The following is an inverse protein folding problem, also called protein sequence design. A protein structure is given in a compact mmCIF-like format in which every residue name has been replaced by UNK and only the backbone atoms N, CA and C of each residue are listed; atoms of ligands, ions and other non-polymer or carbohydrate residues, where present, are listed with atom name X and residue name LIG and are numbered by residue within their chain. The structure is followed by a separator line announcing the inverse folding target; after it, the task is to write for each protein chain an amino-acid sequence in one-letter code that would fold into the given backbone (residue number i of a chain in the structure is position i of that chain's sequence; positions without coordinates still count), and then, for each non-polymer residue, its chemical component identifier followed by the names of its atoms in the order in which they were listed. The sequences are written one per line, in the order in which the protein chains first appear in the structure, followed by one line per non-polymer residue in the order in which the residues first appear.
data_IF_495730371109
#
_entry.id   IF_495730371109
#
_cell.length_a   1.000
_cell.length_b   1.000
_cell.length_c   1.000
_cell.angle_alpha   90.00
_cell.angle_beta   90.00
_cell.angle_gamma   90.00
#
_symmetry.space_group_name_H-M   'P 1'
#
loop_
_entity.id
_entity.type
_entity.pdbx_description
1 polymer ?
#
# COMPACT_ATOMS: atom_id res chain seq x y z
N UNK A 1 -4.63 18.52 23.28
CA UNK A 1 -3.91 17.69 24.25
C UNK A 1 -4.96 16.84 25.09
N UNK A 2 -5.77 16.55 24.82
CA UNK A 2 -6.54 15.59 25.71
C UNK A 2 -6.34 14.28 25.26
N UNK A 3 -6.25 13.65 24.12
CA UNK A 3 -5.58 12.53 23.67
C UNK A 3 -4.37 12.42 24.00
N UNK A 4 -3.54 13.24 24.44
CA UNK A 4 -2.09 12.77 24.89
C UNK A 4 -2.46 12.57 26.26
N UNK A 5 -2.81 12.63 27.28
CA UNK A 5 -3.16 12.51 28.38
C UNK A 5 -3.80 11.20 28.64
N UNK A 6 -4.88 11.05 27.95
CA UNK A 6 -5.74 9.56 28.15
C UNK A 6 -4.88 8.51 27.36
N UNK A 7 -3.94 8.46 26.08
CA UNK A 7 -3.06 7.82 25.80
C UNK A 7 -2.28 6.90 27.15
N UNK A 8 -1.31 8.53 27.90
CA UNK A 8 -0.74 8.82 28.85
C UNK A 8 -1.29 7.87 30.50
N UNK A 9 -2.44 8.37 31.07
CA UNK A 9 -3.18 7.46 31.48
C UNK A 9 -3.26 5.78 31.48
N UNK A 10 -3.88 5.63 30.39
CA UNK A 10 -4.04 4.48 29.74
C UNK A 10 -3.14 3.45 29.81
N UNK A 11 -1.77 4.23 29.86
CA UNK A 11 -0.33 3.33 29.65
C UNK A 11 0.14 2.99 31.04
N UNK A 12 -0.07 4.12 32.36
CA UNK A 12 0.11 4.05 33.25
C UNK A 12 -1.04 2.71 33.92
N UNK A 13 -1.91 3.23 33.67
CA UNK A 13 -3.50 1.92 33.98
C UNK A 13 -2.73 0.51 33.64
N UNK A 14 -2.81 0.63 32.68
CA UNK A 14 -1.96 -0.86 32.12
C UNK A 14 -0.67 -2.05 32.54
N UNK A 15 0.11 -0.64 32.99
CA UNK A 15 1.53 -1.04 34.02
C UNK A 15 1.20 -1.41 35.27
N UNK A 16 0.10 -0.79 36.20
CA UNK A 16 -0.27 -0.77 37.38
C UNK A 16 -1.17 -2.32 37.25
N UNK A 17 -1.99 -2.28 36.19
CA UNK A 17 -3.24 -3.92 36.39
C UNK A 17 -2.09 -5.10 36.15
N UNK A 18 -1.17 -5.08 35.03
CA UNK A 18 -0.33 -6.42 34.22
C UNK A 18 0.88 -6.42 35.25
N UNK A 19 0.96 -5.69 36.62
CA UNK A 19 1.92 -5.72 37.92
C UNK A 19 1.08 -6.43 38.78
N UNK A 20 0.27 -6.37 39.10
CA UNK A 20 -1.04 -6.53 40.12
C UNK A 20 -1.79 -7.94 39.56
N UNK A 21 -2.73 -8.43 38.83
CA UNK A 21 -3.55 -8.80 38.32
C UNK A 21 -2.51 -10.18 37.61
N UNK A 22 -2.80 -11.37 37.62
CA UNK A 22 -2.12 -12.77 36.99
C UNK A 22 -3.30 -13.22 36.03
N UNK A 23 -3.73 -11.99 35.39
CA UNK A 23 -4.25 -12.26 33.70
C UNK A 23 -3.06 -12.11 32.63
N UNK A 24 -3.26 -13.09 31.53
CA UNK A 24 -2.40 -12.95 30.59
C UNK A 24 -2.42 -11.44 29.82
N UNK A 25 -0.94 -10.93 30.11
CA UNK A 25 -0.50 -9.26 29.84
C UNK A 25 -1.05 -9.05 28.23
N UNK A 26 -1.73 -10.27 27.33
CA UNK A 26 -2.08 -9.64 26.03
C UNK A 26 -3.48 -9.06 25.98
N UNK A 27 -4.12 -10.00 27.46
CA UNK A 27 -6.03 -9.26 27.73
C UNK A 27 -5.90 -7.37 27.66
N UNK A 28 -4.83 -7.24 28.77
CA UNK A 28 -5.32 -5.44 28.62
C UNK A 28 -4.53 -4.53 27.25
N UNK A 29 -3.71 -5.54 26.49
CA UNK A 29 -3.38 -4.46 25.21
C UNK A 29 -4.63 -4.53 24.60
N UNK A 30 -5.65 -5.41 24.77
CA UNK A 30 -6.89 -5.62 23.54
C UNK A 30 -7.90 -4.79 24.57
N UNK A 31 -8.06 -4.85 25.50
CA UNK A 31 -9.60 -4.88 26.57
C UNK A 31 -9.89 -3.18 26.18
N UNK A 32 -8.78 -2.24 26.81
CA UNK A 32 -8.74 -1.21 27.01
C UNK A 32 -9.14 -0.26 25.31
N UNK A 33 -8.35 -1.03 24.26
CA UNK A 33 -8.64 0.00 23.20
C UNK A 33 -9.92 -0.51 22.73
N UNK A 34 -10.44 -2.09 22.94
CA UNK A 34 -11.72 -2.00 22.06
C UNK A 34 -13.11 -1.36 23.15
N UNK A 35 -13.10 -1.32 24.33
CA UNK A 35 -13.85 -0.51 25.51
C UNK A 35 -13.75 0.91 24.54
N UNK A 36 -12.64 1.65 24.52
CA UNK A 36 -12.50 2.92 23.79
C UNK A 36 -13.17 2.95 22.68
N UNK A 37 -12.72 1.86 21.76
CA UNK A 37 -13.02 1.73 20.57
C UNK A 37 -15.08 1.99 20.36
N UNK A 38 -15.40 1.24 21.51
CA UNK A 38 -17.11 0.89 21.59
C UNK A 38 -17.94 2.42 22.33
N UNK A 39 -16.75 2.78 23.27
CA UNK A 39 -17.72 4.59 23.55
C UNK A 39 -17.50 5.70 22.75
N UNK A 40 -15.90 5.51 22.20
CA UNK A 40 -16.05 6.58 20.94
C UNK A 40 -16.97 6.38 19.57
N UNK A 41 -17.19 5.02 19.19
CA UNK A 41 -18.02 4.84 18.31
C UNK A 41 -19.74 5.07 18.62
N UNK A 42 -20.04 4.94 19.75
CA UNK A 42 -21.42 5.44 20.23
C UNK A 42 -21.40 6.78 20.48
N UNK A 43 -20.79 7.67 20.84
CA UNK A 43 -21.03 8.88 21.63
C UNK A 43 -20.56 9.22 19.94
N UNK A 44 -19.63 8.93 18.99
CA UNK A 44 -19.83 10.02 17.52
C UNK A 44 -20.92 9.80 16.81
N UNK A 45 -21.38 8.55 16.97
CA UNK A 45 -22.62 8.38 16.14
C UNK A 45 -23.98 8.72 16.48
N UNK A 46 -24.09 8.69 17.92
CA UNK A 46 -25.52 9.10 18.30
C UNK A 46 -25.65 10.51 18.35
N UNK A 47 -24.12 11.28 19.01
CA UNK A 47 -24.14 12.46 19.53
C UNK A 47 -23.54 13.82 18.60
N UNK A 48 -22.77 13.30 17.80
CA UNK A 48 -21.90 13.95 16.83
C UNK A 48 -22.54 13.61 15.03
N UNK A 49 -23.30 12.39 15.25
CA UNK A 49 -23.13 12.06 13.53
C UNK A 49 -22.38 11.88 12.40
N UNK A 50 -20.66 11.81 13.24
CA UNK A 50 -19.62 11.87 12.46
C UNK A 50 -19.77 10.14 12.41
N UNK A 51 -18.18 9.90 10.82
CA UNK A 51 -18.44 8.45 10.18
C UNK A 51 -17.24 7.80 11.74
N UNK A 52 -17.71 6.85 12.01
CA UNK A 52 -16.73 6.20 13.03
C UNK A 52 -15.41 5.53 13.00
N UNK A 53 -14.96 5.34 11.35
CA UNK A 53 -14.10 5.56 10.70
C UNK A 53 -12.80 6.92 11.17
N UNK A 54 -13.39 7.99 11.51
CA UNK A 54 -12.39 9.12 12.31
C UNK A 54 -12.14 8.59 13.75
N UNK A 55 -12.58 7.14 14.37
CA UNK A 55 -11.76 6.98 15.54
C UNK A 55 -10.69 5.84 16.39
N UNK A 56 -10.76 5.51 14.63
CA UNK A 56 -9.94 4.70 14.35
C UNK A 56 -8.01 5.20 14.63
N UNK A 57 -7.53 5.65 13.99
CA UNK A 57 -6.02 6.64 14.52
C UNK A 57 -6.17 6.86 16.00
N UNK A 58 -7.22 7.01 16.40
CA UNK A 58 -7.28 7.18 18.10
C UNK A 58 -7.45 6.44 18.79
N UNK A 59 -8.30 5.00 18.44
CA UNK A 59 -8.13 3.52 19.00
C UNK A 59 -6.85 3.32 18.63
N UNK A 60 -5.66 3.21 17.75
CA UNK A 60 -4.41 2.70 17.42
C UNK A 60 -3.41 3.37 18.64
N UNK A 61 -3.33 4.40 19.24
CA UNK A 61 -3.10 5.88 19.90
C UNK A 61 -2.85 5.16 21.26
N UNK A 62 -4.46 4.83 21.25
CA UNK A 62 -4.70 3.89 23.01
C UNK A 62 -3.83 2.76 22.94
N UNK A 63 -3.58 1.60 21.90
CA UNK A 63 -3.54 0.56 21.72
C UNK A 63 -2.02 0.60 21.61
N UNK A 64 -1.12 1.55 21.18
CA UNK A 64 0.68 1.73 21.37
C UNK A 64 0.36 2.12 22.66
N UNK A 65 -0.18 3.00 23.67
CA UNK A 65 -0.18 3.11 25.14
C UNK A 65 -0.15 1.77 26.28
N UNK A 66 -1.10 1.41 25.66
CA UNK A 66 -1.44 -0.16 26.72
C UNK A 66 -0.69 -1.27 26.02
N UNK A 67 -0.20 -1.21 24.84
CA UNK A 67 1.20 -2.26 24.59
C UNK A 67 2.07 -2.00 25.06
N UNK A 68 2.96 -0.56 25.02
CA UNK A 68 3.99 0.09 25.71
C UNK A 68 3.44 0.00 27.71
N UNK A 69 2.82 0.55 28.23
CA UNK A 69 2.41 -0.19 29.86
C UNK A 69 2.47 -1.40 29.99
N UNK A 70 2.10 -2.40 29.33
CA UNK A 70 2.11 -3.72 29.21
C UNK A 70 3.86 -4.27 29.08
N UNK A 71 4.66 -3.65 27.90
CA UNK A 71 6.10 -4.11 27.83
C UNK A 71 6.88 -3.08 29.21
N UNK A 72 6.57 -2.22 29.48
CA UNK A 72 6.95 -1.64 31.09
C UNK A 72 6.78 -2.51 32.21
N UNK A 73 5.72 -3.06 32.37
CA UNK A 73 5.75 -4.18 33.19
C UNK A 73 6.69 -5.63 33.74
N UNK A 74 7.49 -5.77 32.82
CA UNK A 74 8.43 -6.62 32.63
C UNK A 74 9.41 -6.06 33.12
N UNK A 75 10.87 -7.17 33.94
CA UNK A 75 11.81 -6.47 34.46
C UNK A 75 13.00 -6.54 33.34
N UNK A 76 12.57 -6.78 32.08
CA UNK A 76 14.03 -6.92 30.97
C UNK A 76 14.20 -5.34 30.45
N UNK A 77 15.71 -4.74 30.02
CA UNK A 77 15.66 -4.03 29.92
C UNK A 77 15.39 -3.67 28.43
N UNK A 78 14.98 -4.30 27.57
CA UNK A 78 15.09 -4.35 26.65
C UNK A 78 13.75 -3.86 26.03
N UNK A 79 12.81 -4.98 26.87
CA UNK A 79 11.13 -4.48 26.78
C UNK A 79 11.10 -3.37 27.39
N UNK A 80 11.44 -2.72 28.44
CA UNK A 80 11.39 -1.67 29.28
C UNK A 80 11.57 -0.35 27.97
N UNK A 81 12.73 -0.57 27.70
CA UNK A 81 12.80 0.73 26.49
C UNK A 81 12.18 0.27 24.95
N UNK A 82 11.85 -0.24 24.54
CA UNK A 82 10.93 -0.79 23.93
C UNK A 82 9.05 -0.25 24.18
N UNK A 83 9.18 -0.60 25.28
CA UNK A 83 7.92 0.14 26.42
C UNK A 83 7.88 1.28 26.65
N UNK A 84 8.56 2.46 26.64
CA UNK A 84 8.74 3.39 26.72
C UNK A 84 8.77 4.38 25.06
N UNK A 85 9.81 3.31 23.95
CA UNK A 85 8.93 3.56 22.94
C UNK A 85 7.98 3.63 22.07
N UNK A 86 6.77 2.76 22.49
CA UNK A 86 5.77 2.48 22.11
C UNK A 86 4.86 3.42 22.54
N UNK A 87 4.98 3.78 23.93
CA UNK A 87 4.25 4.86 25.00
C UNK A 87 4.09 6.68 24.43
N UNK A 88 5.39 6.62 23.69
CA UNK A 88 5.95 7.81 22.94
C UNK A 88 5.65 7.73 22.11
N UNK A 89 5.11 6.83 20.99
CA UNK A 89 4.73 6.64 19.57
C UNK A 89 3.60 7.16 19.55
N UNK A 90 2.70 6.59 21.10
CA UNK A 90 1.03 6.64 20.98
C UNK A 90 0.57 8.24 21.11
N UNK A 91 1.86 9.02 21.70
CA UNK A 91 2.31 10.17 22.51
C UNK A 91 2.04 11.21 21.07
N UNK A 92 3.26 11.27 20.44
CA UNK A 92 3.50 11.72 19.29
C UNK A 92 2.59 11.69 17.87
N UNK A 93 2.22 10.59 17.89
CA UNK A 93 1.38 10.34 16.63
C UNK A 93 0.23 11.24 16.25
N UNK A 94 0.18 11.70 15.03
CA UNK A 94 -0.73 12.90 14.89
C UNK A 94 -1.89 12.15 14.57
N UNK A 95 -2.82 12.58 14.93
CA UNK A 95 -4.09 12.24 14.81
C UNK A 95 -5.25 12.27 13.49
N UNK A 96 -4.62 13.45 13.00
CA UNK A 96 -4.90 14.13 11.40
C UNK A 96 -3.61 13.56 10.62
N UNK A 97 -2.79 13.44 10.50
CA UNK A 97 -1.90 12.39 9.33
C UNK A 97 -2.21 11.33 9.85
N UNK A 98 -2.74 10.45 10.51
CA UNK A 98 -2.88 9.46 10.60
C UNK A 98 -4.47 8.83 9.75
N UNK A 99 -5.51 9.95 10.58
CA UNK A 99 -6.70 10.14 9.83
C UNK A 99 -6.45 10.39 7.94
N UNK A 100 -5.76 11.54 7.47
CA UNK A 100 -5.98 11.48 5.69
C UNK A 100 -4.69 10.23 5.51
N UNK A 101 -3.87 9.48 6.39
CA UNK A 101 -3.60 7.99 5.68
C UNK A 101 -4.38 7.10 5.31
N UNK A 102 -5.34 7.09 6.78
CA UNK A 102 -6.61 5.38 6.83
C UNK A 102 -7.36 6.36 5.47
N UNK A 103 -7.74 7.29 5.86
CA UNK A 103 -8.62 7.90 4.51
C UNK A 103 -8.68 7.69 2.92
N UNK A 104 -7.37 7.54 2.87
CA UNK A 104 -6.25 7.86 1.55
C UNK A 104 -6.77 9.32 1.08
N UNK A 105 -6.79 10.25 1.62
CA UNK A 105 -7.45 11.53 1.70
C UNK A 105 -5.95 12.16 0.23
N UNK A 106 -6.30 12.06 -0.41
CA UNK A 106 -5.60 12.84 -1.94
C UNK A 106 -4.91 12.00 -2.25
N UNK A 107 -5.09 10.53 -2.74
CA UNK A 107 -4.84 9.54 -3.05
C UNK A 107 -5.92 9.29 -4.41
N UNK A 108 -5.42 9.85 -5.64
CA UNK A 108 -6.00 9.26 -6.74
C UNK A 108 -5.46 8.15 -7.92
N UNK A 109 -5.79 7.25 -8.20
CA UNK A 109 -4.85 6.16 -9.09
C UNK A 109 -5.43 6.05 -10.47
N UNK A 110 -4.97 5.87 -11.57
CA UNK A 110 -5.24 5.86 -12.62
C UNK A 110 -4.55 4.40 -13.16
N UNK A 111 -5.86 3.32 -13.64
CA UNK A 111 -5.55 2.55 -14.17
C UNK A 111 -5.80 1.67 -15.84
N UNK A 112 -5.85 0.82 -15.95
CA UNK A 112 -5.62 0.51 -17.79
C UNK A 112 -4.56 -0.15 -18.18
N UNK A 113 -5.08 -0.88 -19.75
CA UNK A 113 -4.01 -1.35 -20.03
C UNK A 113 -2.86 -0.70 -20.91
N UNK A 114 -2.03 -0.97 -21.46
CA UNK A 114 -0.73 -0.42 -22.00
C UNK A 114 -0.98 0.50 -23.22
N UNK A 115 -0.98 1.88 -23.63
CA UNK A 115 -1.77 2.29 -24.91
C UNK A 115 -2.78 3.35 -24.55
N UNK A 116 -3.20 3.12 -23.32
CA UNK A 116 -4.59 4.19 -23.13
C UNK A 116 -4.57 5.92 -22.55
N UNK A 117 -2.91 5.86 -22.31
CA UNK A 117 -2.50 7.52 -22.44
C UNK A 117 -2.66 7.37 -20.50
N UNK A 118 -2.82 6.60 -19.69
CA UNK A 118 -2.12 6.92 -18.71
C UNK A 118 -1.82 8.35 -17.58
N UNK A 119 -0.19 8.01 -18.50
CA UNK A 119 0.82 8.84 -18.11
C UNK A 119 0.37 10.68 -18.19
N UNK A 120 -0.05 10.63 -19.62
CA UNK A 120 -0.59 12.04 -20.14
C UNK A 120 -1.28 12.43 -19.25
N UNK A 121 -3.10 11.69 -18.91
CA UNK A 121 -3.58 12.08 -17.87
C UNK A 121 -3.16 12.76 -16.41
N UNK A 122 -2.28 11.46 -16.32
CA UNK A 122 -1.62 11.68 -14.71
C UNK A 122 -1.02 13.75 -14.82
N UNK A 123 -0.13 13.59 -15.92
CA UNK A 123 0.54 14.96 -15.84
C UNK A 123 -0.76 16.03 -16.21
N UNK A 124 -1.88 15.89 -17.01
CA UNK A 124 -2.70 16.95 -16.95
C UNK A 124 -3.50 17.15 -15.81
N UNK A 125 -3.78 16.44 -15.02
CA UNK A 125 -4.63 16.44 -13.56
C UNK A 125 -3.32 17.00 -12.82
N UNK A 126 -2.17 16.79 -12.30
CA UNK A 126 -1.17 17.21 -11.75
C UNK A 126 -1.06 18.60 -11.96
N UNK A 127 -0.70 18.98 -13.35
CA UNK A 127 -0.83 20.69 -14.00
C UNK A 127 -2.17 21.20 -13.37
N UNK A 128 -3.81 20.60 -13.54
CA UNK A 128 -4.78 21.13 -13.49
C UNK A 128 -4.84 21.80 -11.48
N UNK A 129 -4.24 20.49 -10.90
CA UNK A 129 -4.21 20.64 -9.40
C UNK A 129 -3.05 21.88 -9.17
N UNK A 130 -1.81 21.93 -9.80
CA UNK A 130 -1.10 22.72 -9.88
C UNK A 130 -1.69 24.42 -9.63
N UNK A 131 -2.38 24.59 -10.39
CA UNK A 131 -2.95 25.74 -10.80
C UNK A 131 -3.95 26.27 -9.84
N UNK A 132 -4.73 24.96 -9.37
CA UNK A 132 -5.32 25.32 -8.46
C UNK A 132 -4.60 25.53 -6.74
N UNK A 133 -3.09 25.86 -6.58
CA UNK A 133 -2.91 26.40 -5.55
C UNK A 133 -2.70 24.47 -4.92
N UNK A 134 -3.05 23.19 -5.13
CA UNK A 134 -3.27 22.16 -5.01
C UNK A 134 -1.55 21.39 -4.94
N UNK A 135 -0.37 21.03 -3.93
CA UNK A 135 0.46 20.24 -4.13
C UNK A 135 0.57 19.16 -4.68
N UNK A 136 0.31 18.74 -5.79
CA UNK A 136 0.66 16.83 -6.28
C UNK A 136 1.90 16.44 -6.52
N UNK A 137 1.75 14.98 -6.32
CA UNK A 137 3.26 14.20 -6.90
C UNK A 137 2.58 13.29 -7.38
N UNK A 138 3.42 12.70 -8.69
CA UNK A 138 2.84 11.59 -9.65
C UNK A 138 3.94 10.56 -9.26
N UNK A 139 3.21 9.48 -8.79
CA UNK A 139 4.02 8.35 -7.95
C UNK A 139 3.83 7.18 -9.18
N UNK A 140 4.78 6.36 -10.08
CA UNK A 140 4.33 5.46 -11.34
C UNK A 140 4.86 4.04 -10.21
N UNK A 141 3.93 3.09 -10.85
CA UNK A 141 4.05 1.96 -10.13
C UNK A 141 4.50 0.61 -10.50
N UNK A 142 5.47 0.92 -11.68
CA UNK A 142 5.89 0.14 -12.86
C UNK A 142 7.28 -0.33 -12.44
N UNK A 143 7.58 -0.16 -11.27
CA UNK A 143 9.37 -0.02 -10.91
C UNK A 143 8.91 -0.98 -9.36
N UNK A 144 9.96 -1.56 -9.22
CA UNK A 144 10.22 -3.26 -8.36
C UNK A 144 10.86 -2.38 -7.65
N UNK A 145 11.05 -2.39 -6.05
CA UNK A 145 11.82 -1.88 -5.11
C UNK A 145 12.86 -2.82 -5.06
N UNK A 146 12.23 -3.90 -4.93
CA UNK A 146 13.26 -5.16 -4.05
C UNK A 146 13.14 -6.02 -5.43
N UNK A 147 12.75 -6.78 -6.44
CA UNK A 147 12.74 -7.33 -7.47
C UNK A 147 13.16 -6.80 -8.65
N UNK A 148 13.77 -5.82 -8.98
CA UNK A 148 14.83 -5.31 -9.93
C UNK A 148 16.30 -4.99 -9.17
N UNK A 149 16.40 -4.96 -7.81
CA UNK A 149 17.55 -5.55 -7.21
C UNK A 149 18.04 -6.58 -7.16
N UNK A 150 17.19 -7.45 -7.14
CA UNK A 150 17.59 -8.65 -6.92
C UNK A 150 17.39 -9.59 -8.16
N UNK A 151 16.74 -9.18 -9.49
CA UNK A 151 17.07 -9.52 -11.01
C UNK A 151 18.49 -8.99 -10.96
N UNK A 152 19.34 -7.74 -10.56
CA UNK A 152 20.40 -7.63 -10.56
C UNK A 152 21.61 -8.04 -10.73
N UNK A 153 20.92 -8.37 -9.17
CA UNK A 153 22.22 -9.63 -8.37
C UNK A 153 22.41 -10.86 -8.29
N UNK A 154 20.77 -11.37 -9.14
CA UNK A 154 20.94 -12.72 -9.62
C UNK A 154 21.43 -12.60 -11.09
N UNK A 155 21.33 -11.47 -11.83
CA UNK A 155 22.53 -11.35 -13.21
C UNK A 155 23.79 -11.51 -13.15
N UNK A 156 24.50 -11.04 -11.65
CA UNK A 156 25.69 -10.72 -11.69
C UNK A 156 26.32 -12.45 -11.26
N UNK A 157 25.25 -13.06 -10.29
CA UNK A 157 25.52 -14.45 -10.17
C UNK A 157 25.46 -15.36 -11.38
N UNK A 158 24.54 -15.52 -11.70
CA UNK A 158 23.93 -16.47 -12.84
C UNK A 158 25.29 -15.71 -14.86
N UNK A 159 26.20 -16.60 -14.76
CA UNK A 159 27.04 -16.58 -16.56
C UNK A 159 26.02 -17.20 -17.04
N UNK A 160 25.15 -16.51 -17.74
CA UNK A 160 24.10 -16.50 -18.75
C UNK A 160 23.78 -14.88 -18.85
N UNK A 161 24.85 -13.52 -19.13
CA UNK A 161 24.50 -12.98 -19.58
C UNK A 161 23.99 -13.11 -21.01
N UNK A 162 24.03 -14.31 -21.76
CA UNK A 162 23.97 -14.80 -23.39
C UNK A 162 22.48 -13.99 -23.79
N UNK A 163 21.56 -13.32 -23.36
CA UNK A 163 20.60 -12.73 -24.06
C UNK A 163 20.78 -11.07 -24.45
N UNK A 164 21.41 -10.37 -23.94
CA UNK A 164 22.22 -9.32 -23.96
C UNK A 164 23.12 -8.78 -24.88
N UNK A 165 23.97 -9.62 -25.78
CA UNK A 165 25.08 -9.76 -26.96
C UNK A 165 24.40 -9.60 -28.22
N UNK A 166 23.10 -10.34 -27.96
CA UNK A 166 22.67 -10.63 -29.49
C UNK A 166 21.92 -8.92 -29.41
N UNK A 167 21.83 -8.10 -30.16
CA UNK A 167 21.07 -7.11 -30.24
C UNK A 167 20.20 -6.58 -30.32
N UNK A 168 19.13 -7.51 -30.39
CA UNK A 168 17.23 -7.43 -30.41
C UNK A 168 17.21 -6.46 -29.17
N UNK A 169 17.21 -4.95 -29.78
CA UNK A 169 16.47 -4.32 -28.20
C UNK A 169 15.05 -4.21 -27.98
N UNK A 170 14.45 -5.66 -27.78
CA UNK A 170 13.10 -5.46 -27.89
C UNK A 170 12.80 -7.48 -27.54
N UNK A 171 11.88 -7.93 -26.74
CA UNK A 171 11.79 -9.15 -26.64
C UNK A 171 10.44 -9.32 -27.62
N UNK A 172 10.58 -10.35 -28.11
CA UNK A 172 9.09 -10.79 -29.58
C UNK A 172 8.06 -10.62 -29.11
N UNK A 173 6.83 -10.19 -30.24
CA UNK A 173 5.40 -10.25 -29.52
C UNK A 173 5.18 -11.27 -28.97
N UNK A 174 4.62 -11.02 -27.83
CA UNK A 174 3.84 -12.50 -27.01
C UNK A 174 4.91 -13.24 -25.98
N UNK A 175 6.39 -12.51 -25.95
CA UNK A 175 7.67 -12.86 -25.18
C UNK A 175 6.77 -12.85 -23.65
N UNK A 176 6.62 -14.21 -23.03
CA UNK A 176 6.21 -13.82 -21.83
C UNK A 176 7.52 -14.78 -20.68
N UNK A 177 7.76 -13.21 -19.86
CA UNK A 177 9.11 -13.70 -18.72
C UNK A 177 8.41 -14.70 -17.80
N UNK A 178 9.21 -15.92 -18.58
CA UNK A 178 9.19 -17.18 -18.24
C UNK A 178 8.62 -18.04 -16.97
N UNK A 179 7.39 -18.72 -17.33
CA UNK A 179 7.15 -19.71 -16.47
C UNK A 179 8.19 -20.50 -15.97
N UNK A 180 9.33 -20.50 -16.46
CA UNK A 180 10.09 -21.47 -16.08
C UNK A 180 10.38 -22.22 -15.11
N UNK A 181 10.12 -21.77 -14.02
CA UNK A 181 10.83 -22.45 -12.84
C UNK A 181 9.76 -23.12 -11.56
N UNK A 182 10.13 -23.76 -10.97
CA UNK A 182 8.32 -24.67 -10.21
C UNK A 182 8.65 -23.57 -8.82
N UNK A 183 9.19 -22.42 -8.57
CA UNK A 183 8.88 -21.06 -7.88
C UNK A 183 8.52 -20.04 -8.36
N UNK A 184 7.78 -20.22 -9.85
CA UNK A 184 7.12 -18.96 -10.00
C UNK A 184 5.81 -18.68 -9.26
N UNK A 185 4.88 -19.59 -8.60
CA UNK A 185 3.92 -19.09 -8.19
C UNK A 185 4.45 -18.06 -6.98
N UNK A 186 5.46 -18.00 -6.63
CA UNK A 186 5.89 -17.01 -5.65
C UNK A 186 6.08 -15.35 -6.01
N UNK A 187 6.58 -15.20 -6.64
CA UNK A 187 7.03 -14.35 -7.55
C UNK A 187 5.58 -13.04 -7.38
N UNK A 188 4.47 -13.33 -7.94
CA UNK A 188 3.31 -12.21 -7.85
C UNK A 188 3.40 -12.11 -6.31
N UNK A 189 3.26 -12.86 -5.14
CA UNK A 189 3.15 -12.65 -3.67
C UNK A 189 4.75 -11.45 -3.87
N UNK A 190 5.57 -12.03 -3.93
CA UNK A 190 6.57 -10.90 -3.71
C UNK A 190 6.72 -9.36 -4.29
N UNK A 191 6.00 -9.62 -5.74
CA UNK A 191 5.45 -8.13 -6.15
C UNK A 191 4.38 -7.53 -5.57
N UNK A 192 3.73 -8.28 -5.00
CA UNK A 192 2.82 -7.23 -3.92
C UNK A 192 3.14 -6.50 -3.10
N UNK A 193 4.08 -7.82 -2.01
CA UNK A 193 4.79 -6.83 -0.86
C UNK A 193 5.82 -6.20 -1.68
N UNK A 194 6.37 -5.88 -2.46
CA UNK A 194 7.35 -5.12 -3.26
C UNK A 194 6.38 -3.52 -3.25
N UNK A 195 5.63 -3.67 -4.16
CA UNK A 195 4.42 -2.94 -4.16
C UNK A 195 3.70 -1.95 -2.61
N UNK A 196 3.51 -3.17 -1.74
CA UNK A 196 3.39 -2.40 -1.10
C UNK A 196 4.17 -1.48 -0.37
N UNK A 197 5.60 -2.45 -0.14
CA UNK A 197 6.42 -0.91 0.65
C UNK A 197 6.88 -0.11 -0.26
N UNK A 198 6.81 -0.03 -1.51
CA UNK A 198 6.34 0.92 -2.69
C UNK A 198 5.65 2.31 -2.12
N UNK A 199 4.25 1.66 -1.71
CA UNK A 199 3.41 2.91 -1.20
C UNK A 199 3.37 3.20 -0.07
N UNK A 200 3.79 2.42 0.98
CA UNK A 200 4.23 2.78 2.18
C UNK A 200 5.61 3.91 2.38
N UNK A 201 6.55 3.74 1.94
CA UNK A 201 7.93 5.05 1.29
C UNK A 201 7.31 5.74 0.34
N UNK A 202 6.52 5.73 -0.51
CA UNK A 202 6.24 6.56 -1.22
C UNK A 202 4.98 7.27 -1.28
N UNK A 203 4.22 7.09 -1.57
CA UNK A 203 2.41 7.19 -1.35
C UNK A 203 2.51 7.95 0.20
N UNK A 204 2.59 7.13 1.48
CA UNK A 204 2.08 7.25 2.74
C UNK A 204 2.80 8.90 3.27
N UNK A 205 4.33 9.06 3.30
CA UNK A 205 4.73 10.69 3.14
C UNK A 205 4.28 11.64 3.06
N UNK A 206 3.65 11.28 1.34
CA UNK A 206 2.97 12.51 0.64
C UNK A 206 1.83 12.77 1.22
N UNK A 207 1.15 11.80 1.50
CA UNK A 207 -0.25 12.27 2.34
C UNK A 207 -0.28 12.75 3.72
N UNK A 208 0.81 12.01 4.40
CA UNK A 208 1.12 12.75 5.61
C UNK A 208 1.63 14.01 5.72
N UNK A 209 2.34 14.90 4.16
CA UNK A 209 2.50 16.54 4.62
C UNK A 209 1.13 16.63 3.28
N UNK A 210 -0.06 16.62 3.80
CA UNK A 210 -1.03 17.42 3.09
C UNK A 210 -0.98 17.33 1.26
N UNK A 211 -0.01 16.74 0.47
CA UNK A 211 0.09 16.35 -1.09
C UNK A 211 -0.96 15.43 -0.96
N UNK A 212 -1.54 15.89 -2.05
CA UNK A 212 -2.22 14.99 -3.40
C UNK A 212 -0.86 14.20 -4.37
N UNK A 213 -1.74 12.36 -4.25
CA UNK A 213 -0.84 11.50 -4.96
C UNK A 213 -1.39 11.18 -6.10
N UNK A 214 -0.98 11.06 -7.46
CA UNK A 214 -1.46 10.88 -8.43
C UNK A 214 -0.50 9.18 -9.02
N UNK A 215 -1.37 8.42 -8.62
CA UNK A 215 -0.80 6.87 -9.18
C UNK A 215 -1.11 6.56 -10.64
N UNK A 216 0.14 6.44 -11.22
CA UNK A 216 0.05 5.81 -12.78
C UNK A 216 0.46 3.82 -11.96
N UNK A 217 -0.65 3.88 -12.51
CA UNK A 217 -1.12 2.18 -12.05
C UNK A 217 -1.05 2.16 -10.39
N UNK A 218 -1.35 0.94 -10.23
CA UNK A 218 -1.67 0.84 -8.49
C UNK A 218 -1.33 -0.49 -7.85
N UNK A 219 -1.37 -0.70 -6.78
CA UNK A 219 -1.25 -2.35 -5.84
C UNK A 219 -1.54 -3.51 -7.24
N UNK A 220 -3.06 -3.37 -7.16
CA UNK A 220 -3.82 -4.11 -8.41
C UNK A 220 -3.81 -4.42 -9.48
N UNK A 221 -2.73 -3.42 -10.38
CA UNK A 221 -2.38 -3.47 -11.97
C UNK A 221 -1.61 -4.57 -11.99
N UNK A 222 -0.42 -4.27 -11.37
CA UNK A 222 0.12 -6.10 -10.84
C UNK A 222 -0.50 -7.36 -10.68
N UNK A 223 -1.69 -7.45 -10.03
CA UNK A 223 -2.63 -8.58 -9.90
C UNK A 223 -3.57 -9.12 -11.17
N UNK A 224 -3.41 -7.96 -12.24
CA UNK A 224 -4.43 -8.11 -13.37
C UNK A 224 -3.37 -8.37 -14.50
N UNK A 225 -1.72 -7.77 -14.16
CA UNK A 225 -0.98 -8.46 -15.25
C UNK A 225 -0.31 -9.55 -14.76
N UNK A 226 -0.63 -10.28 -13.90
CA UNK A 226 -0.34 -11.47 -13.53
C UNK A 226 -1.22 -12.67 -13.38
N UNK A 227 -2.69 -12.26 -13.63
CA UNK A 227 -3.40 -12.94 -14.13
C UNK A 227 -3.35 -13.29 -15.55
N UNK A 228 -3.35 -12.30 -16.42
CA UNK A 228 -3.14 -12.00 -17.87
C UNK A 228 -1.76 -12.92 -18.19
N UNK A 229 -0.84 -13.39 -17.24
CA UNK A 229 -0.02 -14.08 -17.30
C UNK A 229 -0.32 -15.70 -17.00
N UNK A 230 -1.38 -15.73 -16.77
CA UNK A 230 -1.40 -16.99 -16.22
C UNK A 230 -0.98 -17.54 -15.04
N UNK A 231 -0.68 -16.55 -14.11
CA UNK A 231 -0.21 -17.17 -12.87
C UNK A 231 -1.54 -17.56 -12.22
N UNK A 232 -1.14 -18.20 -11.04
CA UNK A 232 -2.33 -18.43 -9.88
C UNK A 232 -2.84 -17.60 -9.11
N UNK A 233 -3.94 -16.98 -9.45
CA UNK A 233 -3.60 -15.15 -8.28
C UNK A 233 -5.19 -15.65 -7.45
N UNK A 234 -5.39 -16.75 -7.11
CA UNK A 234 -6.86 -16.71 -5.89
C UNK A 234 -6.81 -16.02 -4.72
N UNK A 235 -5.35 -15.79 -3.98
CA UNK A 235 -5.38 -14.96 -3.07
C UNK A 235 -4.96 -13.49 -3.09
N UNK A 236 -4.17 -13.38 -4.69
CA UNK A 236 -3.76 -12.01 -4.77
C UNK A 236 -4.86 -10.82 -5.20
N UNK A 237 -6.16 -11.39 -5.16
CA UNK A 237 -6.94 -10.71 -6.00
C UNK A 237 -7.48 -9.50 -4.13
N UNK A 238 -7.83 -10.44 -3.75
CA UNK A 238 -8.23 -9.94 -1.71
C UNK A 238 -7.27 -9.27 -1.35
N UNK A 239 -5.97 -9.37 -1.69
CA UNK A 239 -4.73 -8.84 -1.05
C UNK A 239 -4.35 -7.35 -1.61
N UNK A 240 -4.59 -7.47 -3.13
CA UNK A 240 -3.87 -6.56 -3.32
C UNK A 240 -5.07 -5.28 -3.46
N UNK A 241 -6.48 -5.59 -2.88
CA UNK A 241 -7.60 -4.77 -2.82
C UNK A 241 -7.93 -4.04 -1.91
N UNK A 242 -6.96 -4.47 -0.76
CA UNK A 242 -6.77 -3.96 0.58
C UNK A 242 -7.04 -2.11 1.08
N UNK A 243 -5.85 -1.78 0.19
CA UNK A 243 -5.92 -0.59 -0.32
C UNK A 243 -6.88 -0.14 -1.16
N UNK A 244 -7.85 1.00 -0.57
CA UNK A 244 -9.16 1.36 -1.70
C UNK A 244 -8.30 2.88 -1.95
N UNK A 245 -8.19 3.26 -2.51
CA UNK A 245 -7.89 4.95 -3.24
C UNK A 245 -9.18 5.71 -2.96
N UNK A 246 -9.09 6.81 -2.62
CA UNK A 246 -9.99 8.26 -2.87
C UNK A 246 -11.10 7.89 -4.35
N UNK A 247 -10.16 8.07 -5.04
CA UNK A 247 -10.22 8.19 -6.18
C UNK A 247 -9.39 7.07 -7.54
N UNK A 248 -10.67 6.13 -7.89
CA UNK A 248 -9.83 5.36 -8.72
C UNK A 248 -10.54 5.66 -10.31
N UNK A 249 -9.57 5.92 -11.44
CA UNK A 249 -9.87 5.66 -12.38
C UNK A 249 -9.74 5.13 -13.52
N UNK A 250 -10.23 3.92 -14.34
CA UNK A 250 -9.82 3.11 -15.16
C UNK A 250 -10.11 3.60 -16.30
N UNK A 251 -8.68 3.82 -17.37
CA UNK A 251 -9.29 4.18 -18.99
C UNK A 251 -9.12 2.79 -19.36
N UNK A 252 -10.26 2.93 -20.52
CA UNK A 252 -10.60 2.03 -20.93
C UNK A 252 -10.58 2.20 -22.86
N UNK A 253 -9.96 1.39 -23.51
CA UNK A 253 -9.74 1.52 -24.84
C UNK A 253 -9.63 0.11 -25.70
N UNK A 254 -10.50 -0.33 -26.71
CA UNK A 254 -10.11 -1.70 -27.16
C UNK A 254 -8.77 -1.84 -27.75
N UNK A 255 -8.86 -2.67 -27.67
CA UNK A 255 -7.42 -3.58 -27.76
C UNK A 255 -6.46 -3.56 -28.74
N UNK A 256 -7.02 -3.78 -30.00
CA UNK A 256 -6.71 -3.36 -31.30
C UNK A 256 -5.92 -1.84 -31.50
N UNK A 257 -6.02 -0.96 -30.67
CA UNK A 257 -6.27 0.57 -30.70
C UNK A 257 -4.92 0.25 -29.66
N UNK A 258 -4.90 0.03 -28.31
CA UNK A 258 -4.09 -0.65 -27.78
C UNK A 258 -2.68 -0.91 -28.64
N UNK A 259 -3.02 -2.39 -28.84
CA UNK A 259 -1.76 -2.51 -29.81
C UNK A 259 -0.70 -1.80 -30.71
N UNK A 260 -1.61 -1.23 -31.35
CA UNK A 260 -0.89 -0.27 -32.53
C UNK A 260 -0.41 1.08 -32.30
N UNK A 261 -1.27 1.64 -30.76
CA UNK A 261 -0.22 2.65 -30.38
C UNK A 261 1.05 1.97 -29.33
N UNK A 262 0.91 1.00 -29.07
CA UNK A 262 2.39 0.28 -28.16
C UNK A 262 3.38 -0.20 -28.84
N UNK A 263 2.84 -0.76 -30.64
CA UNK A 263 3.49 -1.25 -31.50
C UNK A 263 4.88 -0.16 -32.28
N UNK A 264 4.30 1.52 -31.94
CA UNK A 264 4.79 2.55 -32.56
C UNK A 264 5.99 2.93 -31.56
N UNK A 265 6.47 2.13 -30.20
CA UNK A 265 6.83 2.17 -28.67
C UNK A 265 8.37 1.78 -29.31
N UNK A 266 9.46 2.66 -28.99
CA UNK A 266 11.20 1.54 -28.96
C UNK A 266 11.42 0.32 -28.40
N UNK A 267 10.69 0.86 -26.97
CA UNK A 267 10.94 -0.48 -26.42
C UNK A 267 9.60 -0.61 -25.04
N UNK A 268 8.89 -1.07 -25.80
CA UNK A 268 8.00 -2.03 -24.80
C UNK A 268 7.43 -3.55 -24.68
N UNK A 269 7.05 -4.21 -23.75
CA UNK A 269 6.74 -5.64 -24.09
C UNK A 269 5.30 -5.76 -24.58
N UNK A 270 5.28 -6.26 -26.24
CA UNK A 270 4.41 -6.03 -27.24
C UNK A 270 3.51 -7.26 -26.69
N UNK A 271 2.39 -7.65 -25.81
CA UNK A 271 1.64 -8.09 -25.79
C UNK A 271 0.17 -8.64 -27.21
N UNK A 272 -0.24 -9.59 -27.17
CA UNK A 272 -0.98 -10.15 -27.93
C UNK A 272 -2.66 -8.99 -28.00
N UNK A 273 -3.53 -8.93 -28.53
CA UNK A 273 -4.56 -8.66 -28.29
C UNK A 273 -5.16 -9.51 -27.24
N UNK A 274 -5.53 -10.94 -27.22
CA UNK A 274 -6.11 -11.81 -26.32
C UNK A 274 -5.77 -10.88 -25.26
N UNK A 275 -4.15 -11.31 -24.71
CA UNK A 275 -3.72 -10.71 -23.32
C UNK A 275 -4.28 -9.35 -22.98
N UNK A 276 -4.16 -8.38 -23.87
CA UNK A 276 -4.81 -7.19 -23.50
C UNK A 276 -6.51 -7.34 -23.24
N UNK A 277 -6.86 -8.10 -23.92
CA UNK A 277 -8.87 -7.93 -23.83
C UNK A 277 -8.72 -8.83 -22.11
N UNK A 278 -8.17 -9.68 -21.74
CA UNK A 278 -7.87 -10.39 -20.45
C UNK A 278 -7.93 -9.34 -19.55
N UNK A 279 -6.86 -8.52 -19.27
CA UNK A 279 -6.48 -7.45 -18.28
C UNK A 279 -7.78 -6.59 -18.90
N UNK A 280 -8.64 -6.18 -20.02
CA UNK A 280 -9.44 -5.36 -20.05
C UNK A 280 -10.45 -5.61 -19.34
N UNK A 281 -11.16 -7.31 -19.51
CA UNK A 281 -12.01 -7.69 -19.30
C UNK A 281 -12.10 -7.70 -17.43
N UNK A 282 -10.49 -8.05 -17.30
CA UNK A 282 -10.42 -7.71 -15.62
C UNK A 282 -10.30 -6.44 -14.93
N UNK A 283 -10.18 -5.37 -15.61
CA UNK A 283 -10.19 -3.90 -14.89
C UNK A 283 -11.72 -3.72 -14.83
N UNK A 284 -12.60 -4.69 -15.23
CA UNK A 284 -14.12 -3.91 -15.27
C UNK A 284 -14.47 -5.24 -13.89
N UNK A 285 -14.24 -5.70 -13.44
CA UNK A 285 -14.99 -6.92 -12.36
C UNK A 285 -14.58 -5.83 -11.04
#
# INVERSE_FOLDING_TARGET
MKMKIIVMLLSILTLILSRWFVVPNFFWIFVFPIVFCVITVYINKYKRRISYYNDFPNVLRVFFGCLGGVLLSFYDIFRVILGLLFVLFGILANDEAMRRVYRNRGLIVLSGIDGTGKSTHAENIRSWLEQNGIRCKIVPFHRYVFLDKLSRFRLRFHKEGRMMETGEKSPPRGWIPAKTSKFSFIRPYIALIDNFFLYLIRVVPSICRRKYVICDRFIWDNYVKHKMLGYNTRYLFELSTVIKPKIGMIFDVPSEVAVERVSGREFHYQYTKEQYDVERVEFKK
#
